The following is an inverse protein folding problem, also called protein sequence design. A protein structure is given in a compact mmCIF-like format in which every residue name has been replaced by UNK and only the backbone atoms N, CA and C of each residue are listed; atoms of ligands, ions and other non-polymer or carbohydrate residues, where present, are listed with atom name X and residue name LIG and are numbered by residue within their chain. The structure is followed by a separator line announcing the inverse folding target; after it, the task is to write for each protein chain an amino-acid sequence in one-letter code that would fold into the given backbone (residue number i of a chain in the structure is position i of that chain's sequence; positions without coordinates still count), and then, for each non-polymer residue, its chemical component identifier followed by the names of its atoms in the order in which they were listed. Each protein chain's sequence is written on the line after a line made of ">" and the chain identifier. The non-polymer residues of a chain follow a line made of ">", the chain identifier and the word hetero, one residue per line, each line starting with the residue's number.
data_IF_849105856245
#
_entry.id   IF_849105856245
#
_cell.length_a   1.000
_cell.length_b   1.000
_cell.length_c   1.000
_cell.angle_alpha   90.00
_cell.angle_beta   90.00
_cell.angle_gamma   90.00
#
_symmetry.space_group_name_H-M   'P 1'
#
loop_
_entity.id
_entity.type
_entity.pdbx_description
1 polymer ?
#
# COMPACT_ATOMS: atom_id res chain seq x y z
N UNK A 1 -25.21 3.20 14.38
CA UNK A 1 -25.60 1.71 14.39
C UNK A 1 -24.44 1.21 14.61
N UNK A 2 -24.45 0.33 15.73
CA UNK A 2 -23.95 -0.62 16.17
C UNK A 2 -23.56 -2.31 15.18
N UNK A 3 -22.61 -2.75 15.81
CA UNK A 3 -22.68 -4.18 14.94
C UNK A 3 -22.08 -4.08 13.89
N UNK A 4 -21.29 -3.29 12.76
CA UNK A 4 -20.65 -3.63 12.12
C UNK A 4 -19.42 -2.90 11.39
N UNK A 5 -18.67 -3.47 11.21
CA UNK A 5 -17.28 -2.91 10.85
C UNK A 5 -17.11 -2.86 9.55
N UNK A 6 -16.01 -1.75 9.29
CA UNK A 6 -15.39 -2.04 7.81
C UNK A 6 -14.23 -1.88 8.01
N UNK A 7 -13.08 -2.55 7.75
CA UNK A 7 -11.73 -2.10 8.20
C UNK A 7 -11.17 -2.93 6.59
N UNK A 8 -9.79 -2.79 6.11
CA UNK A 8 -9.57 -3.34 5.26
C UNK A 8 -7.65 -3.16 5.58
N UNK A 9 -7.36 -3.72 5.41
CA UNK A 9 -5.75 -4.54 5.81
C UNK A 9 -5.18 -4.81 4.53
N UNK A 10 -4.10 -3.67 4.34
CA UNK A 10 -3.20 -4.46 3.32
C UNK A 10 -1.79 -4.10 3.12
N UNK A 11 -0.94 -5.49 3.02
CA UNK A 11 0.18 -5.21 2.61
C UNK A 11 0.72 -5.53 1.40
N UNK A 12 1.85 -4.29 0.86
CA UNK A 12 1.67 -4.71 -0.65
C UNK A 12 3.08 -3.41 -1.08
N UNK A 13 3.17 -3.46 -2.44
CA UNK A 13 4.42 -2.82 -3.03
C UNK A 13 3.63 -1.71 -3.68
N UNK A 14 3.82 -0.91 -3.34
CA UNK A 14 3.40 0.70 -4.63
C UNK A 14 3.55 0.57 -5.69
N UNK A 15 3.18 0.65 -6.96
CA UNK A 15 3.44 0.41 -7.99
C UNK A 15 3.53 2.02 -8.83
N UNK A 16 3.48 2.75 -8.26
CA UNK A 16 4.07 3.98 -8.63
C UNK A 16 4.28 5.03 -7.55
N UNK A 17 5.07 6.24 -7.70
CA UNK A 17 5.46 7.04 -6.29
C UNK A 17 3.76 7.90 -6.08
N UNK A 18 3.93 8.00 -4.88
CA UNK A 18 2.59 8.75 -4.33
C UNK A 18 2.02 10.23 -5.17
N UNK A 19 1.04 9.90 -5.15
CA UNK A 19 0.70 11.12 -6.03
C UNK A 19 -0.21 12.24 -4.79
N UNK A 20 -0.27 13.45 -4.80
CA UNK A 20 -0.14 13.94 -3.95
C UNK A 20 -1.05 15.36 -4.27
N UNK A 21 -2.12 15.56 -3.54
CA UNK A 21 -2.96 17.18 -4.25
C UNK A 21 -3.10 17.45 -3.31
N UNK A 22 -3.10 18.85 -3.43
CA UNK A 22 -2.99 19.83 -2.20
C UNK A 22 -4.13 20.76 -2.53
N UNK A 23 -5.35 20.69 -1.61
CA UNK A 23 -6.46 21.82 -1.74
C UNK A 23 -6.41 23.52 -1.78
N UNK A 24 -6.84 24.40 -1.85
CA UNK A 24 -6.14 25.03 -1.52
C UNK A 24 -7.04 25.27 -0.27
N UNK A 25 -7.59 24.94 0.56
CA UNK A 25 -7.42 25.50 2.28
C UNK A 25 -6.35 24.86 2.98
N UNK A 26 -5.54 24.16 2.34
CA UNK A 26 -4.16 23.72 2.86
C UNK A 26 -4.23 22.25 2.96
N UNK A 27 -5.24 21.42 3.05
CA UNK A 27 -5.37 20.05 3.50
C UNK A 27 -4.54 18.99 1.77
N UNK A 28 -4.24 18.38 2.11
CA UNK A 28 -3.64 17.60 1.38
C UNK A 28 -4.25 16.22 1.27
N UNK A 29 -4.05 15.54 0.25
CA UNK A 29 -4.67 14.01 -0.30
C UNK A 29 -3.35 13.15 -0.89
N UNK A 30 -3.06 12.72 -0.43
CA UNK A 30 -2.21 11.17 -0.79
C UNK A 30 -2.82 10.23 -1.48
N UNK A 31 -2.78 10.00 -2.96
CA UNK A 31 -2.87 8.92 -3.27
C UNK A 31 -2.12 7.69 -3.34
N UNK A 32 -2.51 6.52 -3.65
CA UNK A 32 -1.37 5.45 -3.69
C UNK A 32 -1.88 4.45 -4.21
N UNK A 33 -0.67 4.02 -5.45
CA UNK A 33 -1.45 2.55 -5.74
C UNK A 33 -0.48 1.53 -5.08
N UNK A 34 -1.28 0.57 -4.48
CA UNK A 34 -0.45 -0.28 -4.11
C UNK A 34 -1.27 -2.36 -4.59
N UNK A 35 -0.13 -2.81 -4.65
CA UNK A 35 -0.16 -3.82 -6.04
C UNK A 35 -0.05 -5.30 -4.40
N UNK A 36 -1.02 -6.16 -4.49
CA UNK A 36 -1.01 -7.42 -3.96
C UNK A 36 -0.95 -8.59 -4.83
N UNK A 37 -0.03 -9.45 -4.74
CA UNK A 37 0.83 -10.30 -5.60
C UNK A 37 0.38 -11.48 -5.01
N UNK A 38 -0.48 -12.87 -5.47
CA UNK A 38 0.02 -14.13 -5.23
C UNK A 38 0.14 -15.01 -6.23
N UNK A 39 1.01 -16.25 -6.39
CA UNK A 39 1.64 -17.35 -6.78
C UNK A 39 1.34 -18.54 -6.26
N UNK A 40 0.49 -19.34 -7.31
CA UNK A 40 0.44 -20.76 -6.79
C UNK A 40 0.70 -21.30 -8.14
N UNK A 41 0.67 -22.81 -8.02
CA UNK A 41 0.77 -24.02 -8.68
C UNK A 41 -0.09 -24.49 -9.41
N UNK A 42 -0.21 -24.60 -10.50
CA UNK A 42 -1.54 -25.14 -11.44
C UNK A 42 -2.14 -26.43 -11.18
N UNK A 43 -2.63 -26.88 -10.55
CA UNK A 43 -2.74 -28.54 -10.43
C UNK A 43 -2.76 -29.38 -11.67
N UNK A 44 -3.22 -28.43 -12.69
CA UNK A 44 -3.90 -29.67 -13.81
C UNK A 44 -2.56 -29.19 -14.44
N UNK A 45 -2.16 -28.27 -15.10
CA UNK A 45 -0.71 -28.03 -16.04
C UNK A 45 0.75 -28.20 -14.92
N UNK A 46 0.47 -28.39 -13.95
CA UNK A 46 1.87 -27.87 -13.20
C UNK A 46 2.96 -26.50 -13.47
N UNK A 47 1.94 -25.27 -14.05
CA UNK A 47 2.40 -24.41 -14.36
C UNK A 47 2.49 -23.22 -13.42
N UNK A 48 3.16 -22.26 -12.61
CA UNK A 48 3.42 -21.52 -12.14
C UNK A 48 2.39 -20.23 -12.81
N UNK A 49 1.42 -19.78 -11.76
CA UNK A 49 0.24 -18.77 -11.82
C UNK A 49 0.87 -17.88 -11.10
N UNK A 50 0.64 -16.73 -11.34
CA UNK A 50 0.50 -15.42 -10.57
C UNK A 50 -0.49 -14.58 -10.87
N UNK A 51 -0.93 -13.66 -9.55
CA UNK A 51 -2.29 -12.86 -9.95
C UNK A 51 -2.01 -11.47 -8.83
N UNK A 52 -2.02 -11.02 -9.83
CA UNK A 52 -1.80 -8.98 -9.15
C UNK A 52 -2.96 -8.26 -8.76
N UNK A 53 -3.48 -7.94 -7.64
CA UNK A 53 -4.83 -6.91 -7.54
C UNK A 53 -4.34 -5.65 -7.30
N UNK A 54 -4.62 -4.31 -8.45
CA UNK A 54 -4.09 -3.20 -7.53
C UNK A 54 -5.38 -2.43 -7.28
N UNK A 55 -5.28 -1.85 -6.18
CA UNK A 55 -5.92 -0.90 -4.98
C UNK A 55 -5.19 0.06 -4.93
N UNK A 56 -6.55 0.81 -4.82
CA UNK A 56 -6.25 2.28 -5.12
C UNK A 56 -6.28 2.92 -3.30
N UNK A 57 -5.71 3.79 -2.71
CA UNK A 57 -5.62 4.05 -1.48
C UNK A 57 -5.81 5.64 -1.78
N UNK A 58 -6.49 6.25 -1.03
CA UNK A 58 -6.48 7.77 -0.23
C UNK A 58 -5.98 7.82 1.10
N UNK A 59 -5.27 8.96 1.47
CA UNK A 59 -4.38 8.92 2.82
C UNK A 59 -5.72 10.49 2.88
N UNK A 60 -6.58 10.64 3.87
CA UNK A 60 -6.93 11.78 4.01
C UNK A 60 -6.74 12.10 5.55
N UNK A 61 -5.78 11.50 5.88
CA UNK A 61 -4.73 11.66 7.58
C UNK A 61 -3.90 12.89 7.26
N UNK A 62 -3.85 13.50 7.58
CA UNK A 62 -2.40 14.29 7.41
C UNK A 62 -1.06 13.93 8.18
N UNK A 63 -1.05 13.74 9.11
CA UNK A 63 0.29 12.69 9.49
C UNK A 63 0.37 11.88 8.64
N UNK A 64 -0.27 11.09 8.46
CA UNK A 64 0.04 9.54 7.49
C UNK A 64 0.25 10.04 6.38
N UNK A 65 -0.33 11.43 5.40
CA UNK A 65 -0.12 11.72 4.25
C UNK A 65 1.30 12.28 4.33
N UNK A 66 1.47 13.01 5.56
CA UNK A 66 3.10 13.13 5.47
C UNK A 66 4.28 12.28 5.37
N UNK A 67 4.02 11.15 5.58
CA UNK A 67 4.82 10.49 6.00
C UNK A 67 4.90 9.83 4.57
N UNK A 68 4.10 9.55 3.97
CA UNK A 68 3.53 8.83 2.59
C UNK A 68 4.47 9.49 1.77
N UNK A 69 4.35 10.52 1.86
CA UNK A 69 5.14 12.00 0.91
C UNK A 69 6.22 11.58 1.42
N UNK A 70 7.14 11.94 2.09
CA UNK A 70 8.34 11.78 2.33
C UNK A 70 9.24 10.43 2.03
N UNK A 71 8.63 9.66 2.64
CA UNK A 71 9.11 8.21 2.60
C UNK A 71 8.97 6.82 1.30
N UNK A 72 7.78 7.36 1.16
CA UNK A 72 7.03 6.53 0.17
C UNK A 72 7.48 6.20 -1.70
N UNK A 73 8.08 5.44 -1.91
CA UNK A 73 8.49 5.54 -3.41
C UNK A 73 7.78 4.05 -4.09
N UNK A 74 7.81 4.71 -5.82
CA UNK A 74 7.55 3.24 -6.12
C UNK A 74 8.35 2.28 -6.06
N UNK A 75 7.80 1.02 -5.78
CA UNK A 75 8.11 -0.36 -5.12
C UNK A 75 8.53 -0.29 -2.99
N UNK A 76 8.32 0.75 -2.75
CA UNK A 76 8.05 0.32 -1.18
C UNK A 76 6.97 -0.28 -1.12
N UNK A 77 7.68 -1.36 0.16
CA UNK A 77 6.89 -1.70 0.87
C UNK A 77 6.12 -1.27 1.89
N UNK A 78 4.76 -1.65 2.11
CA UNK A 78 3.70 -1.25 3.34
C UNK A 78 2.37 -1.95 3.70
N UNK A 79 2.15 -1.62 4.92
CA UNK A 79 1.28 -2.15 5.60
C UNK A 79 0.13 -0.89 5.73
N UNK A 80 -0.91 -0.93 5.32
CA UNK A 80 -2.49 -0.03 5.74
C UNK A 80 -3.60 -0.35 6.28
N UNK A 81 -4.10 0.06 6.66
CA UNK A 81 -5.12 -0.09 7.40
C UNK A 81 -6.16 0.97 7.35
N UNK A 82 -7.24 0.79 6.49
CA UNK A 82 -8.00 1.85 6.41
C UNK A 82 -9.42 1.26 6.01
N UNK A 83 -10.42 1.86 5.39
CA UNK A 83 -11.72 1.29 5.60
C UNK A 83 -12.14 1.43 3.78
N UNK A 84 -13.16 0.66 3.48
CA UNK A 84 -13.75 0.47 2.55
C UNK A 84 -14.70 1.96 1.76
N UNK A 85 -14.90 2.94 1.08
CA UNK A 85 -15.42 3.64 0.73
C UNK A 85 -15.99 3.76 -1.06
N UNK A 86 -17.12 4.13 -1.46
CA UNK A 86 -17.64 4.15 -2.66
C UNK A 86 -17.58 5.51 -2.80
N UNK A 87 -16.81 6.22 -3.57
CA UNK A 87 -17.56 7.51 -3.97
C UNK A 87 -17.79 7.64 -5.74
N UNK A 88 -19.18 8.46 -5.46
CA UNK A 88 -19.66 8.84 -6.64
C UNK A 88 -18.75 9.74 -7.56
N UNK A 89 -19.05 9.43 -9.22
CA UNK A 89 -18.50 10.65 -9.91
C UNK A 89 -18.78 10.67 -11.24
N UNK A 90 -18.50 11.53 -12.22
CA UNK A 90 -19.14 11.69 -13.73
C UNK A 90 -18.02 11.79 -14.57
N UNK A 91 -18.07 11.15 -15.70
CA UNK A 91 -17.24 10.75 -16.21
C UNK A 91 -17.50 12.18 -17.34
N UNK A 92 -16.45 11.85 -18.96
CA UNK A 92 -16.62 12.92 -19.57
C UNK A 92 -18.05 13.27 -20.56
N UNK A 93 -19.02 11.80 -20.35
CA UNK A 93 -19.62 12.17 -21.23
C UNK A 93 -20.99 12.41 -20.32
N UNK A 94 -20.80 12.25 -18.81
CA UNK A 94 -22.02 12.65 -18.20
C UNK A 94 -22.43 11.32 -17.24
N UNK A 95 -21.91 10.56 -17.41
CA UNK A 95 -22.56 9.44 -16.70
C UNK A 95 -21.69 9.05 -15.53
N UNK A 96 -22.79 8.33 -14.79
CA UNK A 96 -22.45 8.26 -13.22
C UNK A 96 -21.48 7.26 -12.99
N UNK A 97 -20.38 7.06 -12.63
CA UNK A 97 -19.15 6.38 -11.99
C UNK A 97 -19.21 6.35 -10.82
N UNK A 98 -19.39 4.97 -10.12
CA UNK A 98 -18.68 4.56 -8.87
C UNK A 98 -17.34 4.21 -9.00
N UNK A 99 -16.29 4.56 -8.03
CA UNK A 99 -15.53 4.11 -7.40
C UNK A 99 -15.01 3.52 -6.41
N UNK A 100 -14.53 2.44 -6.03
CA UNK A 100 -14.56 1.97 -4.51
C UNK A 100 -12.82 1.92 -4.39
N UNK A 101 -12.82 2.47 -3.16
CA UNK A 101 -11.05 3.23 -2.70
C UNK A 101 -11.13 2.80 -1.47
N UNK A 102 -9.56 2.55 -0.34
CA UNK A 102 -9.53 2.44 0.54
C UNK A 102 -9.02 3.72 1.00
N UNK A 103 -10.15 4.01 2.24
CA UNK A 103 -9.55 5.45 2.55
C UNK A 103 -8.36 5.05 3.77
N UNK A 104 -7.63 6.39 4.08
CA UNK A 104 -7.16 6.30 5.30
C UNK A 104 -7.41 7.40 6.12
N UNK A 105 -8.67 7.83 7.28
CA UNK A 105 -9.01 9.13 7.45
C UNK A 105 -8.65 9.23 9.01
N UNK A 106 -8.50 10.69 9.27
CA UNK A 106 -8.02 11.03 11.08
C UNK A 106 -8.33 9.79 12.01
N UNK A 107 -7.62 9.37 12.56
CA UNK A 107 -7.96 8.82 13.75
C UNK A 107 -8.16 7.48 13.22
N UNK A 108 -8.33 7.22 11.90
CA UNK A 108 -9.09 6.07 12.17
C UNK A 108 -8.02 4.71 10.72
N UNK A 109 -7.12 5.67 10.54
CA UNK A 109 -6.06 4.88 9.18
C UNK A 109 -4.48 4.28 9.74
N UNK A 110 -3.98 3.23 9.33
CA UNK A 110 -2.80 3.20 9.80
C UNK A 110 -1.83 2.78 8.74
N UNK A 111 -0.67 3.41 9.11
CA UNK A 111 0.54 3.12 7.70
C UNK A 111 2.06 2.61 8.55
N UNK A 112 2.42 1.15 8.01
CA UNK A 112 3.92 1.32 8.45
C UNK A 112 4.22 0.99 7.49
N UNK A 113 5.90 1.30 7.56
CA UNK A 113 6.84 1.20 6.33
C UNK A 113 6.96 -0.31 6.82
N UNK A 114 7.45 -0.85 5.77
CA UNK A 114 8.04 -2.71 5.82
C UNK A 114 8.90 -2.56 4.91
N UNK A 115 9.50 -3.48 5.23
CA UNK A 115 10.56 -3.70 4.02
C UNK A 115 11.85 -2.38 4.18
N UNK A 116 12.47 -2.45 3.71
CA UNK A 116 13.69 -1.41 4.06
C UNK A 116 13.59 -0.62 3.47
N UNK A 117 14.19 -0.31 3.36
CA UNK A 117 15.46 0.92 3.14
C UNK A 117 15.40 0.86 2.13
N UNK A 118 15.54 0.85 1.36
CA UNK A 118 16.50 1.29 0.07
C UNK A 118 17.44 1.89 0.45
N UNK A 119 17.90 1.92 -0.40
CA UNK A 119 18.96 2.16 -0.11
C UNK A 119 19.38 2.38 -0.01
N UNK A 120 19.83 1.74 0.55
CA UNK A 120 20.72 1.39 1.29
C UNK A 120 21.45 2.21 1.93
N UNK A 121 21.44 2.24 2.57
CA UNK A 121 21.83 3.08 2.88
C UNK A 121 22.20 1.78 4.02
N UNK A 122 22.23 1.44 3.89
CA UNK A 122 22.80 0.70 4.77
C UNK A 122 23.11 0.35 5.41
N UNK A 123 24.09 0.48 4.97
CA UNK A 123 24.88 -0.39 5.62
C UNK A 123 25.13 -0.17 5.95
N UNK A 124 24.64 -0.32 6.51
CA UNK A 124 25.45 -0.40 7.37
C UNK A 124 25.80 -1.12 7.82
N UNK A 125 25.44 -1.29 8.00
CA UNK A 125 25.81 -1.79 8.17
C UNK A 125 25.98 -2.77 8.27
N UNK A 126 26.08 -2.87 8.54
CA UNK A 126 26.00 -3.39 9.05
C UNK A 126 26.64 -4.05 9.31
N UNK A 127 26.40 -4.04 8.91
CA UNK A 127 27.23 -4.17 8.89
C UNK A 127 27.05 -5.53 9.81
N UNK A 128 26.81 -5.85 10.36
CA UNK A 128 26.99 -6.69 11.48
C UNK A 128 26.12 -7.86 11.61
N UNK A 129 25.27 -7.76 10.74
CA UNK A 129 24.91 -8.65 10.63
C UNK A 129 24.75 -10.04 9.79
N UNK A 130 26.04 -10.53 10.00
CA UNK A 130 25.73 -11.72 9.11
C UNK A 130 25.00 -12.44 8.95
N UNK A 131 24.72 -12.76 10.66
CA UNK A 131 23.10 -13.68 10.65
C UNK A 131 22.27 -13.57 9.97
N UNK A 132 22.71 -11.96 9.83
CA UNK A 132 20.73 -11.53 9.30
C UNK A 132 21.29 -12.41 7.82
N UNK A 133 22.25 -12.36 7.22
CA UNK A 133 21.98 -12.81 6.00
C UNK A 133 21.06 -14.33 5.68
N UNK A 134 21.09 -15.24 6.91
CA UNK A 134 20.73 -16.31 7.13
C UNK A 134 18.86 -15.88 6.98
N UNK A 135 18.72 -15.01 7.56
CA UNK A 135 17.37 -14.62 8.08
C UNK A 135 16.76 -13.98 6.86
N UNK A 136 17.93 -13.17 6.00
CA UNK A 136 16.99 -12.98 4.45
C UNK A 136 16.59 -13.65 4.06
N UNK A 137 17.02 -14.80 3.95
CA UNK A 137 16.59 -15.78 3.36
C UNK A 137 15.16 -16.81 3.93
N UNK A 138 15.49 -16.49 4.81
CA UNK A 138 13.76 -16.89 5.57
C UNK A 138 13.24 -15.67 5.40
N UNK A 139 13.18 -14.74 4.99
CA UNK A 139 12.17 -13.72 4.87
C UNK A 139 11.80 -13.95 3.80
N UNK A 140 12.77 -14.10 2.76
CA UNK A 140 12.17 -14.57 1.26
C UNK A 140 10.96 -15.47 0.75
N UNK A 141 11.06 -16.33 2.15
CA UNK A 141 10.37 -17.46 2.06
C UNK A 141 9.11 -17.14 2.24
N UNK A 142 8.55 -16.26 3.15
CA UNK A 142 7.50 -16.53 3.63
C UNK A 142 7.06 -15.22 2.46
N UNK A 143 6.10 -16.04 1.64
CA UNK A 143 5.89 -15.17 0.74
C UNK A 143 4.50 -14.26 1.31
N UNK A 144 3.90 -13.45 0.43
CA UNK A 144 2.76 -13.08 0.85
C UNK A 144 1.55 -12.87 -0.02
#
# INVERSE_FOLDING_TARGET
>A
MAGSVNKVIIIGNLGRDPEVRSFPNGGKIVSLRIATSETWKDKSTGERKERTEWHSVSITNEGIAKIAEQYLRKGSTVYIEGQLETRKWQDQSGADRYSTEIVLRPFRGELTLLGGKPSGETRDDDGGYPAGAGFSGLDDDIPF
#
